data_IF_701520538882
#
_entry.id   IF_701520538882
#
_cell.length_a   1.000
_cell.length_b   1.000
_cell.length_c   1.000
_cell.angle_alpha   90.00
_cell.angle_beta   90.00
_cell.angle_gamma   90.00
#
_symmetry.space_group_name_H-M   'P 1'
#
loop_
_entity.id
_entity.type
_entity.pdbx_description
1 polymer ?
#
# COMPACT_ATOMS: atom_id res chain seq x y z
N UNK A 1 1.31 -34.96 0.74
CA UNK A 1 2.98 -34.16 1.29
C UNK A 1 3.21 -32.82 0.18
N UNK A 2 3.33 -32.32 1.46
CA UNK A 2 3.36 -30.72 0.71
C UNK A 2 4.73 -30.16 0.20
N UNK A 3 4.46 -29.59 -1.21
CA UNK A 3 5.40 -29.42 -2.23
C UNK A 3 6.25 -28.17 -1.61
N UNK A 4 7.00 -28.11 -0.65
CA UNK A 4 7.44 -26.21 0.06
C UNK A 4 8.05 -25.85 -0.96
N UNK A 5 8.65 -26.31 -2.34
CA UNK A 5 9.16 -25.43 -3.78
C UNK A 5 7.98 -24.59 -4.12
N UNK A 6 7.13 -25.04 -4.22
CA UNK A 6 5.39 -24.28 -4.94
C UNK A 6 5.27 -23.55 -4.05
N UNK A 7 5.39 -23.32 -2.74
CA UNK A 7 5.00 -22.53 -1.97
C UNK A 7 5.67 -21.55 -1.71
N UNK A 8 7.54 -21.23 -2.03
CA UNK A 8 8.32 -20.72 -1.69
C UNK A 8 8.57 -20.32 -3.24
N UNK A 9 7.75 -19.88 -4.38
CA UNK A 9 8.36 -19.67 -5.30
C UNK A 9 8.39 -17.68 -5.09
N UNK A 10 9.88 -17.76 -5.97
CA UNK A 10 10.02 -16.58 -5.92
C UNK A 10 9.61 -15.44 -6.13
N UNK A 11 9.25 -13.73 -5.50
CA UNK A 11 8.14 -13.13 -5.81
C UNK A 11 8.21 -11.70 -5.32
N UNK A 12 7.84 -11.01 -5.34
CA UNK A 12 7.77 -9.65 -4.92
C UNK A 12 6.66 -9.52 -3.65
N UNK A 13 7.13 -9.33 -2.67
CA UNK A 13 6.54 -9.19 -1.11
C UNK A 13 6.94 -7.94 -0.32
N UNK A 14 5.42 -7.23 -0.67
CA UNK A 14 5.89 -5.60 0.10
C UNK A 14 5.55 -6.14 1.38
N UNK A 15 6.11 -5.00 2.64
CA UNK A 15 5.05 -5.07 3.68
C UNK A 15 5.50 -3.65 4.29
N UNK A 16 4.52 -3.27 5.51
CA UNK A 16 4.58 -2.60 6.40
C UNK A 16 5.78 -2.31 7.04
N UNK A 17 6.40 -1.23 6.98
CA UNK A 17 7.60 -1.01 8.52
C UNK A 17 7.08 -0.47 9.48
N UNK A 18 6.75 -1.07 10.59
CA UNK A 18 6.12 -0.65 11.98
C UNK A 18 4.91 -0.09 11.46
N UNK A 19 4.07 0.77 12.59
CA UNK A 19 2.70 0.90 12.70
C UNK A 19 3.30 2.56 11.95
N UNK A 20 1.44 3.00 11.23
CA UNK A 20 1.26 3.99 10.47
C UNK A 20 1.55 4.81 11.71
N UNK A 21 1.81 5.94 11.19
CA UNK A 21 1.52 7.31 11.96
C UNK A 21 -0.04 7.66 11.34
N UNK A 22 -1.05 8.31 12.32
CA UNK A 22 -2.42 8.74 11.88
C UNK A 22 -2.77 9.89 12.45
N UNK A 23 -2.86 10.54 11.61
CA UNK A 23 -3.80 12.37 11.93
C UNK A 23 -4.63 12.18 11.93
N UNK A 24 -5.37 12.12 13.00
CA UNK A 24 -7.00 12.23 13.41
C UNK A 24 -7.64 13.99 13.07
N UNK A 25 -8.48 13.89 11.94
CA UNK A 25 -9.32 15.62 11.58
C UNK A 25 -10.48 15.72 12.03
N UNK A 26 -11.91 16.02 11.80
CA UNK A 26 -13.30 16.05 12.06
C UNK A 26 -13.61 15.53 10.58
N UNK A 27 -12.53 16.09 9.22
CA UNK A 27 -13.33 15.75 8.01
C UNK A 27 -12.39 14.75 7.13
N UNK A 28 -11.37 14.33 7.63
CA UNK A 28 -10.57 13.22 6.93
C UNK A 28 -9.44 12.63 8.39
N UNK A 29 -8.79 11.54 7.45
CA UNK A 29 -8.15 11.25 7.93
C UNK A 29 -6.47 10.84 7.58
N UNK A 30 -5.14 11.53 8.24
CA UNK A 30 -3.97 11.01 6.97
C UNK A 30 -2.96 9.92 7.38
N UNK A 31 -3.01 9.33 6.97
CA UNK A 31 -1.93 7.72 7.13
C UNK A 31 -0.58 8.13 6.48
N UNK A 32 0.67 7.96 7.39
CA UNK A 32 1.79 7.81 6.60
C UNK A 32 2.47 6.87 7.46
N UNK A 33 3.49 6.32 6.65
CA UNK A 33 4.56 5.48 7.24
C UNK A 33 5.88 4.63 5.91
N UNK A 34 5.86 3.78 5.84
CA UNK A 34 7.23 3.31 5.17
C UNK A 34 6.62 2.13 4.52
N UNK A 35 6.92 1.17 3.54
CA UNK A 35 6.50 -0.24 3.28
C UNK A 35 8.08 -0.91 2.27
N UNK A 36 8.46 -1.95 2.81
CA UNK A 36 9.91 -2.63 2.19
C UNK A 36 9.09 -3.65 1.10
N UNK A 37 9.60 -3.77 -0.01
CA UNK A 37 9.80 -5.09 -0.50
C UNK A 37 10.83 -6.12 -0.01
N UNK A 38 10.27 -6.88 0.50
CA UNK A 38 11.05 -8.14 1.87
C UNK A 38 11.12 -9.58 0.63
N UNK A 39 10.69 -9.17 -0.63
CA UNK A 39 10.40 -10.49 -1.56
C UNK A 39 11.76 -10.34 -2.26
N UNK A 40 11.78 -11.33 -3.64
CA UNK A 40 13.03 -11.38 -4.07
C UNK A 40 13.09 -10.74 -5.54
N UNK A 41 11.85 -10.76 -6.17
CA UNK A 41 11.89 -9.39 -7.11
C UNK A 41 11.21 -8.53 -6.76
N UNK A 42 11.60 -7.57 -8.06
CA UNK A 42 10.67 -5.97 -8.25
C UNK A 42 9.18 -6.34 -8.18
N UNK A 43 8.98 -5.44 -6.98
CA UNK A 43 7.37 -4.97 -7.04
C UNK A 43 6.48 -3.69 -7.96
N UNK A 44 6.66 -3.73 -8.85
CA UNK A 44 5.61 -2.61 -9.83
C UNK A 44 4.31 -2.51 -9.17
N UNK A 45 4.19 -1.01 -9.78
CA UNK A 45 2.74 -0.33 -9.22
C UNK A 45 2.47 -0.53 -7.76
N UNK A 46 3.50 -0.03 -6.75
CA UNK A 46 3.00 -0.21 -5.30
C UNK A 46 2.20 0.40 -5.10
N UNK A 47 1.16 0.56 -4.30
CA UNK A 47 -0.05 1.60 -3.81
C UNK A 47 -0.14 0.94 -2.47
N UNK A 48 -0.74 1.85 -1.93
CA UNK A 48 -1.50 1.50 -0.37
C UNK A 48 -3.14 2.00 -0.62
N UNK A 49 -3.60 1.22 -0.09
CA UNK A 49 -4.91 1.50 0.22
C UNK A 49 -5.91 1.55 1.29
N UNK A 50 -6.66 2.57 2.02
CA UNK A 50 -6.67 2.94 2.98
C UNK A 50 -8.54 2.93 2.91
N UNK A 51 -9.10 2.21 3.88
CA UNK A 51 -10.76 1.83 3.51
C UNK A 51 -11.16 2.57 5.17
N UNK A 52 -11.92 3.62 5.54
CA UNK A 52 -12.22 3.75 7.08
C UNK A 52 -14.04 3.39 6.99
N UNK A 53 -14.44 2.76 8.01
CA UNK A 53 -15.53 2.16 8.67
C UNK A 53 -16.23 3.03 9.82
N UNK A 54 -17.41 3.60 9.61
CA UNK A 54 -18.23 3.44 10.62
C UNK A 54 -18.23 2.65 12.02
N UNK A 55 -18.69 3.16 12.68
CA UNK A 55 -19.14 2.01 13.88
C UNK A 55 -19.86 0.72 14.23
N UNK A 56 -20.92 1.31 12.13
CA UNK A 56 -21.90 -0.25 12.36
C UNK A 56 -21.03 -0.94 11.41
N UNK A 57 -19.47 -0.82 10.68
CA UNK A 57 -18.73 -1.15 10.11
C UNK A 57 -19.09 -0.43 8.35
N UNK A 58 -19.99 -0.07 8.07
CA UNK A 58 -20.34 0.29 7.00
C UNK A 58 -19.13 1.81 6.62
N UNK A 59 -19.08 1.78 5.01
CA UNK A 59 -17.81 2.65 4.73
C UNK A 59 -18.36 3.95 5.03
N UNK A 60 -16.83 4.84 5.45
CA UNK A 60 -17.02 6.17 6.19
C UNK A 60 -15.69 7.11 4.99
N UNK A 61 -15.36 6.37 4.40
CA UNK A 61 -14.51 6.38 3.14
C UNK A 61 -13.44 5.72 3.09
N UNK A 62 -12.72 6.04 1.38
CA UNK A 62 -11.71 5.71 1.07
C UNK A 62 -10.73 6.15 0.07
N UNK A 63 -9.69 6.02 -0.04
CA UNK A 63 -8.19 6.11 -0.75
C UNK A 63 -7.17 5.49 -1.20
N UNK A 64 -6.98 5.69 -2.32
CA UNK A 64 -5.14 5.17 -2.60
C UNK A 64 -4.13 5.87 -2.87
N UNK A 65 -2.78 5.55 -2.61
CA UNK A 65 -2.26 6.47 -3.31
C UNK A 65 -0.79 5.00 -3.55
N UNK A 66 -0.18 5.60 -4.83
CA UNK A 66 1.37 4.76 -5.21
C UNK A 66 2.33 5.57 -4.19
N UNK A 67 3.22 4.58 -3.86
CA UNK A 67 4.63 4.44 -2.77
C UNK A 67 5.25 5.99 -4.31
N UNK A 68 6.29 6.27 -3.48
CA UNK A 68 7.44 7.16 -4.22
C UNK A 68 8.69 6.21 -4.16
N UNK A 69 8.92 5.16 -5.24
CA UNK A 69 9.55 4.23 -5.05
C UNK A 69 10.52 4.56 -6.28
N UNK A 70 11.45 3.25 -6.90
CA UNK A 70 12.29 3.75 -7.89
C UNK A 70 11.37 3.60 -9.17
N UNK A 71 12.36 4.31 -9.69
CA UNK A 71 11.95 5.23 -11.34
C UNK A 71 12.46 4.04 -12.27
N UNK A 72 11.20 3.39 -12.98
CA UNK A 72 11.36 2.26 -14.14
C UNK A 72 10.95 2.32 -14.94
N UNK A 73 11.65 1.98 -16.29
CA UNK A 73 11.18 2.08 -17.48
C UNK A 73 10.58 0.60 -17.95
N UNK A 74 8.95 0.88 -17.99
CA UNK A 74 9.06 -0.73 -18.35
C UNK A 74 8.78 -0.98 -20.11
N UNK A 75 8.40 -2.80 -20.64
CA UNK A 75 8.53 -2.96 -22.05
C UNK A 75 7.67 -1.62 -22.64
N UNK A 76 6.60 -1.27 -22.14
CA UNK A 76 5.55 -0.28 -22.74
C UNK A 76 5.85 0.86 -23.31
N UNK A 77 7.23 1.48 -22.78
CA UNK A 77 7.67 2.63 -22.89
C UNK A 77 7.40 3.20 -21.45
N UNK A 78 6.48 2.84 -20.95
CA UNK A 78 5.65 3.33 -19.40
C UNK A 78 6.96 3.60 -18.69
N UNK A 79 7.06 4.91 -18.15
CA UNK A 79 7.71 5.46 -16.92
C UNK A 79 7.21 5.48 -16.00
N UNK A 80 7.41 5.06 -14.70
CA UNK A 80 6.92 5.52 -13.57
C UNK A 80 8.15 4.76 -12.21
N UNK A 81 7.55 6.00 -11.10
CA UNK A 81 8.24 5.76 -10.00
C UNK A 81 8.17 5.29 -8.36
N UNK A 82 7.38 3.83 -8.70
CA UNK A 82 6.33 3.65 -8.07
C UNK A 82 6.67 1.85 -8.03
N UNK A 83 7.98 1.28 -8.47
CA UNK A 83 8.12 0.14 -8.25
C UNK A 83 9.44 0.55 -7.00
N UNK A 84 9.44 -0.72 -6.17
CA UNK A 84 9.99 -1.50 -4.80
C UNK A 84 11.20 -2.52 -5.67
N UNK A 85 12.27 -2.41 -5.71
CA UNK A 85 13.50 -3.38 -5.73
C UNK A 85 13.53 -4.36 -4.68
N UNK A 86 14.09 -5.44 -4.40
CA UNK A 86 14.31 -6.23 -3.20
C UNK A 86 15.08 -5.27 -2.34
N UNK A 87 14.39 -5.32 -1.07
CA UNK A 87 15.43 -4.51 -0.17
C UNK A 87 14.97 -2.88 0.07
N UNK A 88 14.25 -2.74 -1.05
CA UNK A 88 14.32 -0.94 -0.73
C UNK A 88 12.76 -0.35 -0.17
N UNK A 89 13.25 0.41 0.30
CA UNK A 89 12.25 0.81 1.41
C UNK A 89 11.50 2.34 0.70
N UNK A 90 10.00 2.31 0.56
CA UNK A 90 9.33 3.16 0.05
C UNK A 90 8.49 4.30 1.24
N UNK A 91 8.26 5.66 1.39
CA UNK A 91 7.44 6.04 1.93
C UNK A 91 6.00 6.75 1.29
N UNK A 92 5.26 6.50 2.21
CA UNK A 92 3.78 6.82 1.96
C UNK A 92 3.24 7.91 2.84
N UNK A 93 2.16 9.21 2.16
CA UNK A 93 1.44 9.62 3.33
C UNK A 93 -0.05 9.95 2.13
N UNK A 94 -0.75 9.79 2.83
CA UNK A 94 -2.38 9.39 2.26
C UNK A 94 -3.09 9.94 3.28
N UNK A 95 -3.85 11.03 2.71
CA UNK A 95 -4.79 11.48 3.14
C UNK A 95 -6.30 10.90 2.65
N UNK A 96 -7.46 10.38 3.16
CA UNK A 96 -8.44 9.87 3.13
C UNK A 96 -9.67 10.49 3.51
N UNK A 97 -10.40 11.56 3.26
CA UNK A 97 -11.55 12.21 3.25
C UNK A 97 -12.76 11.23 3.80
N UNK A 98 -13.46 11.79 4.75
CA UNK A 98 -14.36 10.99 5.77
C UNK A 98 -15.70 11.28 4.99
N UNK A 99 -16.84 10.97 5.02
CA UNK A 99 -17.82 11.04 4.23
C UNK A 99 -18.37 11.83 4.81
N UNK A 100 -19.40 12.81 4.73
CA UNK A 100 -20.11 13.81 5.18
C UNK A 100 -21.28 13.45 5.92
N UNK A 101 -21.27 13.33 6.92
CA UNK A 101 -22.56 13.04 8.18
C UNK A 101 -22.05 11.26 8.80
N UNK A 102 -20.59 10.98 8.25
CA UNK A 102 -20.13 9.66 8.68
C UNK A 102 -19.02 10.11 9.73
N UNK A 103 -18.54 9.27 10.97
CA UNK A 103 -17.28 9.32 11.68
C UNK A 103 -16.73 7.49 11.48
N UNK A 104 -15.53 7.98 11.08
CA UNK A 104 -14.55 7.02 10.75
C UNK A 104 -14.36 6.66 12.57
N UNK A 105 -14.26 4.99 12.66
CA UNK A 105 -14.04 4.55 13.99
C UNK A 105 -12.98 3.19 13.83
N UNK A 106 -12.83 2.91 12.57
CA UNK A 106 -12.23 1.44 12.14
C UNK A 106 -11.52 1.69 10.87
N UNK A 107 -10.22 1.20 10.09
CA UNK A 107 -9.89 1.50 9.08
C UNK A 107 -9.34 0.17 8.77
N UNK A 108 -9.02 -0.34 7.67
CA UNK A 108 -8.30 -1.27 7.07
C UNK A 108 -7.22 -0.88 6.15
N UNK A 109 -5.74 -0.96 6.51
CA UNK A 109 -5.47 -1.06 5.19
C UNK A 109 -4.66 -1.95 4.76
N UNK A 110 -4.29 -1.74 3.19
CA UNK A 110 -3.60 -2.99 2.59
C UNK A 110 -2.18 -2.37 1.55
N UNK A 111 -1.73 -3.05 1.41
CA UNK A 111 -1.29 -2.77 -0.18
C UNK A 111 -1.07 -3.76 -1.36
N UNK A 112 -1.17 -3.21 -2.24
CA UNK A 112 -1.21 -3.91 -3.26
C UNK A 112 -0.08 -3.34 -4.44
N UNK A 113 0.27 -4.44 -5.40
CA UNK A 113 1.49 -4.35 -6.25
C UNK A 113 1.34 -5.27 -7.18
N UNK A 114 1.62 -5.14 -8.49
CA UNK A 114 2.16 -6.15 -10.01
C UNK A 114 3.02 -6.48 -9.84
N UNK A 115 3.42 -7.62 -10.50
CA UNK A 115 5.31 -8.02 -11.04
C UNK A 115 4.57 -8.17 -12.11
N UNK A 116 5.34 -7.27 -13.17
CA UNK A 116 5.36 -7.08 -14.28
C UNK A 116 6.90 -7.77 -14.85
N UNK A 117 7.17 -8.04 -16.08
CA UNK A 117 8.41 -8.36 -16.84
C UNK A 117 9.02 -7.41 -17.35
#
# INVERSE_FOLDING_TARGET
VVKMDELKKPGPKVVFVGDPFIDYYPNKQIFSGKVKNVGEIRADFVRIVVKLFDQTTKSAGKDSIFVKGDRTVYETNVIADTALKPGKTASYSLTVPIKKGRKAEYHTMDIHWEQTK
#
